data_IF_838572109675
#
_entry.id   IF_838572109675
#
_cell.length_a   1.000
_cell.length_b   1.000
_cell.length_c   1.000
_cell.angle_alpha   90.00
_cell.angle_beta   90.00
_cell.angle_gamma   90.00
#
_symmetry.space_group_name_H-M   'P 1'
#
loop_
_entity.id
_entity.type
_entity.pdbx_description
1 polymer ?
#
# COMPACT_ATOMS: atom_id res chain seq x y z
N UNK A 1 -22.77 28.08 -20.46
CA UNK A 1 -21.51 28.38 -19.99
C UNK A 1 -21.85 26.27 -19.46
N UNK A 2 -20.47 25.81 -19.54
CA UNK A 2 -20.56 24.64 -19.39
C UNK A 2 -19.82 24.84 -18.10
N UNK A 3 -20.14 24.13 -16.74
CA UNK A 3 -19.59 23.84 -15.86
C UNK A 3 -19.09 22.59 -15.38
N UNK A 4 -17.79 22.04 -15.47
CA UNK A 4 -16.71 21.08 -15.64
C UNK A 4 -17.27 20.52 -14.28
N UNK A 5 -17.22 19.28 -15.15
CA UNK A 5 -17.50 18.10 -13.59
C UNK A 5 -16.16 17.76 -13.58
N UNK A 6 -15.53 17.64 -12.23
CA UNK A 6 -14.23 17.37 -11.75
C UNK A 6 -14.13 15.80 -12.24
N UNK A 7 -13.42 15.46 -12.99
CA UNK A 7 -12.51 14.22 -13.35
C UNK A 7 -12.11 13.49 -11.91
N UNK A 8 -12.45 12.26 -11.47
CA UNK A 8 -11.93 11.75 -10.77
C UNK A 8 -10.66 11.19 -11.25
N UNK A 9 -9.17 11.29 -10.79
CA UNK A 9 -8.08 11.31 -12.04
C UNK A 9 -7.43 9.93 -11.12
N UNK A 10 -6.60 8.92 -12.57
CA UNK A 10 -6.48 8.29 -11.31
C UNK A 10 -4.59 8.30 -11.71
N UNK A 11 -4.32 8.73 -10.54
CA UNK A 11 -2.63 8.44 -10.74
C UNK A 11 -2.21 7.90 -10.98
N UNK A 12 -1.19 7.53 -12.26
CA UNK A 12 -0.16 6.61 -12.77
C UNK A 12 0.74 6.13 -12.08
N UNK A 13 1.62 5.60 -10.95
CA UNK A 13 2.81 5.99 -10.52
C UNK A 13 3.48 4.40 -10.65
N UNK A 14 4.71 4.72 -11.47
CA UNK A 14 5.36 3.55 -12.23
C UNK A 14 6.60 2.95 -10.69
N UNK A 15 5.73 1.98 -10.11
CA UNK A 15 7.36 1.23 -9.89
C UNK A 15 8.22 0.84 -10.82
N UNK A 16 9.56 0.58 -10.28
CA UNK A 16 10.42 0.88 -11.46
C UNK A 16 11.71 -0.75 -10.70
N UNK A 17 11.90 -1.84 -11.26
CA UNK A 17 12.87 -2.85 -10.43
C UNK A 17 14.37 -2.13 -10.86
N UNK A 18 15.27 -1.81 -9.60
CA UNK A 18 16.41 -1.62 -9.86
C UNK A 18 17.23 -2.82 -9.78
N UNK A 19 17.53 -3.19 -11.34
CA UNK A 19 19.11 -3.75 -11.86
C UNK A 19 19.06 -4.55 -13.01
N UNK A 20 17.52 -4.92 -13.84
CA UNK A 20 17.64 -5.33 -15.20
C UNK A 20 15.86 -5.68 -15.51
N UNK A 21 16.16 -5.41 -16.39
CA UNK A 21 14.51 -5.19 -17.57
C UNK A 21 13.67 -4.29 -16.50
N UNK A 22 13.46 -3.06 -16.55
CA UNK A 22 12.37 -2.44 -15.65
C UNK A 22 10.64 -2.87 -16.19
N UNK A 23 10.31 -3.69 -15.07
CA UNK A 23 9.24 -4.09 -14.65
C UNK A 23 8.41 -2.80 -14.18
N UNK A 24 7.52 -2.56 -14.99
CA UNK A 24 6.87 -1.50 -14.22
C UNK A 24 6.03 -1.74 -13.86
N UNK A 25 5.32 -1.34 -12.30
CA UNK A 25 4.08 -1.86 -11.69
C UNK A 25 3.05 -0.40 -11.59
N UNK A 26 1.88 -0.31 -11.77
CA UNK A 26 1.20 1.06 -11.62
C UNK A 26 0.18 0.67 -10.31
N UNK A 27 0.66 1.82 -9.75
CA UNK A 27 -0.59 1.82 -8.19
C UNK A 27 -1.61 2.89 -9.13
N UNK A 28 -2.82 2.19 -8.42
CA UNK A 28 -4.04 3.17 -8.66
C UNK A 28 -4.69 3.87 -6.77
N UNK A 29 -4.91 5.72 -7.36
CA UNK A 29 -5.44 5.80 -6.19
C UNK A 29 -6.42 6.44 -6.62
N UNK A 30 -7.91 6.33 -5.26
CA UNK A 30 -8.83 6.84 -5.70
C UNK A 30 -8.83 8.33 -5.27
N UNK A 31 -8.15 9.42 -6.15
CA UNK A 31 -8.81 10.80 -6.30
C UNK A 31 -9.91 11.43 -6.17
N UNK A 32 -10.45 12.10 -5.13
CA UNK A 32 -11.52 12.70 -5.13
C UNK A 32 -11.31 13.88 -5.01
N UNK A 33 -11.65 15.04 -5.67
CA UNK A 33 -11.84 16.00 -5.68
C UNK A 33 -12.15 16.91 -4.41
N UNK A 34 -11.63 18.11 -3.99
CA UNK A 34 -12.09 18.49 -2.74
C UNK A 34 -13.57 18.90 -2.89
N UNK A 35 -14.12 17.75 -2.02
CA UNK A 35 -15.95 17.69 -2.05
C UNK A 35 -15.89 18.46 -1.16
N UNK A 36 -16.83 19.50 -0.44
CA UNK A 36 -17.69 20.04 0.68
C UNK A 36 -18.15 18.78 1.16
N UNK A 37 -17.47 18.71 2.50
CA UNK A 37 -17.27 17.63 3.68
C UNK A 37 -18.26 16.83 3.06
N UNK A 38 -18.34 15.05 3.02
CA UNK A 38 -19.26 14.78 2.59
C UNK A 38 -20.18 14.57 3.68
N UNK A 39 -21.38 14.63 3.54
CA UNK A 39 -22.38 14.56 4.69
C UNK A 39 -22.16 13.42 5.61
N UNK A 40 -21.72 13.55 6.22
CA UNK A 40 -21.55 11.84 7.03
C UNK A 40 -22.87 10.82 7.08
N UNK A 41 -22.90 10.13 6.97
CA UNK A 41 -24.05 8.62 6.96
C UNK A 41 -23.60 9.08 8.88
N UNK A 42 -25.04 9.50 9.05
CA UNK A 42 -25.27 10.02 10.43
C UNK A 42 -24.59 8.47 11.03
N UNK A 43 -24.15 8.11 12.01
CA UNK A 43 -23.89 6.91 12.97
C UNK A 43 -25.49 6.37 12.93
N UNK A 44 -25.74 4.65 12.41
CA UNK A 44 -26.73 4.15 13.16
C UNK A 44 -26.63 3.93 14.56
N UNK A 45 -26.54 5.50 15.47
CA UNK A 45 -26.23 5.35 16.86
C UNK A 45 -27.62 4.99 17.13
N UNK A 46 -28.56 3.94 17.66
CA UNK A 46 -29.43 3.37 17.97
C UNK A 46 -30.73 4.50 18.17
N UNK A 47 -31.54 4.67 17.16
CA UNK A 47 -32.75 4.96 17.05
C UNK A 47 -33.52 3.75 17.59
N UNK A 48 -33.35 3.04 18.45
CA UNK A 48 -34.56 2.43 19.02
C UNK A 48 -36.11 2.71 19.09
N UNK A 49 -36.19 2.32 18.28
CA UNK A 49 -37.95 2.91 17.75
C UNK A 49 -39.06 2.86 18.67
N UNK A 50 -38.81 3.64 18.80
CA UNK A 50 -40.45 4.25 19.65
C UNK A 50 -41.85 3.70 19.32
N UNK A 51 -41.69 3.39 17.97
CA UNK A 51 -42.41 3.20 16.48
C UNK A 51 -43.06 2.05 16.11
N UNK A 52 -41.79 0.89 16.44
CA UNK A 52 -42.16 -0.52 15.99
C UNK A 52 -41.99 -0.39 14.77
N UNK A 53 -41.46 0.28 13.95
CA UNK A 53 -41.15 0.04 12.23
C UNK A 53 -40.09 -0.34 12.23
N UNK A 54 -39.32 -0.86 11.19
CA UNK A 54 -37.57 -1.02 10.74
C UNK A 54 -37.58 0.11 9.33
N UNK A 55 -36.72 0.99 9.91
CA UNK A 55 -36.33 1.58 8.73
C UNK A 55 -34.78 0.96 7.89
N UNK A 56 -35.17 0.99 6.62
CA UNK A 56 -33.63 0.26 6.23
C UNK A 56 -32.19 1.25 6.37
N UNK A 57 -31.45 0.11 6.96
CA UNK A 57 -30.14 1.03 7.79
C UNK A 57 -29.35 1.67 6.58
N UNK A 58 -29.71 1.77 5.27
CA UNK A 58 -28.71 2.27 3.97
C UNK A 58 -30.27 2.83 3.41
N UNK A 59 -29.97 4.56 3.37
CA UNK A 59 -30.54 5.21 1.56
C UNK A 59 -29.75 4.57 1.07
N UNK A 60 -30.82 4.28 0.04
CA UNK A 60 -30.56 3.62 -1.45
C UNK A 60 -29.19 4.20 -1.99
N UNK A 61 -28.72 4.50 -2.50
CA UNK A 61 -28.16 5.27 -4.05
C UNK A 61 -29.21 6.17 -4.67
N UNK A 62 -28.68 7.39 -5.37
CA UNK A 62 -29.09 8.08 -6.09
C UNK A 62 -28.67 7.46 -7.31
N UNK A 63 -29.10 7.97 -8.07
CA UNK A 63 -29.00 7.68 -9.72
C UNK A 63 -27.78 8.09 -10.58
N UNK A 64 -27.24 9.13 -9.82
CA UNK A 64 -26.11 9.55 -9.84
C UNK A 64 -24.81 8.80 -9.15
N UNK A 65 -24.70 8.89 -8.26
CA UNK A 65 -23.93 8.20 -7.37
C UNK A 65 -24.10 6.37 -7.89
N UNK A 66 -25.09 5.82 -8.26
CA UNK A 66 -24.98 4.04 -9.35
C UNK A 66 -24.20 4.54 -10.76
N UNK A 67 -24.27 5.72 -10.98
CA UNK A 67 -23.70 5.76 -12.15
C UNK A 67 -21.59 5.83 -12.04
N UNK A 68 -21.66 6.59 -10.79
CA UNK A 68 -20.64 6.90 -10.31
C UNK A 68 -19.86 5.89 -10.00
N UNK A 69 -20.81 4.74 -9.45
CA UNK A 69 -20.22 3.88 -8.65
C UNK A 69 -20.00 2.58 -10.17
N UNK A 70 -20.95 2.40 -11.53
CA UNK A 70 -20.53 1.69 -12.82
C UNK A 70 -19.42 2.18 -12.88
N UNK A 71 -19.24 3.74 -13.16
CA UNK A 71 -18.16 4.10 -13.93
C UNK A 71 -16.35 3.79 -13.43
N UNK A 72 -16.50 3.83 -11.87
CA UNK A 72 -15.63 3.76 -11.28
C UNK A 72 -15.17 1.84 -11.73
N UNK A 73 -16.25 0.76 -11.22
CA UNK A 73 -16.02 -0.13 -11.90
C UNK A 73 -15.74 -0.92 -13.03
N UNK A 74 -16.18 0.01 -13.78
CA UNK A 74 -15.53 -0.06 -15.32
C UNK A 74 -14.42 0.38 -15.90
N UNK A 75 -13.45 1.54 -14.77
CA UNK A 75 -11.93 2.21 -14.63
C UNK A 75 -11.39 0.87 -14.21
N UNK A 76 -11.42 0.20 -13.01
CA UNK A 76 -10.41 -0.76 -12.65
C UNK A 76 -10.67 -2.07 -13.43
N UNK A 77 -11.61 -2.42 -14.06
CA UNK A 77 -11.89 -3.70 -14.76
C UNK A 77 -10.99 -3.34 -16.26
N UNK A 78 -10.97 -1.96 -16.80
CA UNK A 78 -9.97 -1.73 -17.76
C UNK A 78 -8.72 -1.17 -17.45
N UNK A 79 -8.07 -1.21 -16.39
CA UNK A 79 -7.00 -1.07 -15.57
C UNK A 79 -6.42 -2.13 -15.54
N UNK A 80 -7.54 -2.94 -14.88
CA UNK A 80 -6.94 -4.43 -14.24
C UNK A 80 -6.67 -5.46 -15.80
N UNK A 81 -7.63 -5.11 -16.74
CA UNK A 81 -7.43 -6.15 -18.30
C UNK A 81 -5.79 -5.39 -18.83
N UNK A 82 -5.44 -3.80 -18.48
CA UNK A 82 -4.49 -3.49 -19.32
C UNK A 82 -2.94 -3.71 -18.65
N UNK A 83 -3.39 -4.16 -16.87
CA UNK A 83 -2.04 -4.72 -16.30
C UNK A 83 -1.94 -6.32 -16.62
N UNK A 84 -2.63 -6.53 -16.82
CA UNK A 84 -2.82 -8.58 -17.56
C UNK A 84 -2.09 -8.56 -18.71
N UNK A 85 -2.95 -7.05 -19.83
CA UNK A 85 -1.94 -6.90 -21.43
C UNK A 85 -0.33 -6.63 -21.41
N UNK A 86 0.15 -5.74 -19.86
CA UNK A 86 1.56 -5.12 -20.36
C UNK A 86 2.11 -6.26 -19.41
N UNK A 87 1.56 -6.99 -18.79
CA UNK A 87 2.50 -8.63 -17.31
C UNK A 87 2.92 -7.31 -16.21
N UNK A 88 2.02 -6.56 -15.97
CA UNK A 88 2.51 -5.34 -14.86
C UNK A 88 1.77 -5.72 -13.78
N UNK A 89 2.09 -5.13 -12.35
CA UNK A 89 1.16 -5.22 -11.12
C UNK A 89 0.15 -4.00 -11.12
N UNK A 90 -0.80 -3.94 -10.96
CA UNK A 90 -1.64 -3.32 -10.19
C UNK A 90 -1.93 -3.00 -8.73
N UNK A 91 -1.27 -2.30 -7.77
CA UNK A 91 -1.10 -2.03 -6.78
C UNK A 91 -2.23 -0.79 -6.30
N UNK A 92 -3.44 -1.05 -5.67
CA UNK A 92 -4.44 -0.01 -5.43
C UNK A 92 -4.36 0.47 -4.13
N UNK A 93 -4.10 1.85 -3.81
CA UNK A 93 -3.66 2.23 -2.75
C UNK A 93 -5.05 2.19 -1.73
N UNK A 94 -4.31 2.40 -0.44
CA UNK A 94 -4.96 2.89 1.07
C UNK A 94 -5.46 3.91 1.10
N UNK A 95 -6.61 4.43 1.71
CA UNK A 95 -6.88 5.97 1.78
C UNK A 95 -7.30 6.03 3.39
N UNK A 96 -7.76 7.16 4.01
CA UNK A 96 -8.35 7.17 5.07
C UNK A 96 -9.61 5.81 5.46
N UNK A 97 -9.45 5.70 6.77
CA UNK A 97 -10.07 4.37 7.55
C UNK A 97 -11.54 4.79 6.59
N UNK A 98 -12.34 5.76 6.65
CA UNK A 98 -13.69 5.77 6.19
C UNK A 98 -14.36 5.60 4.98
N UNK A 99 -12.90 5.49 4.17
CA UNK A 99 -12.88 5.14 2.24
C UNK A 99 -12.51 3.87 2.28
N UNK A 100 -11.44 2.83 3.26
CA UNK A 100 -11.18 2.17 3.06
C UNK A 100 -11.67 0.66 3.19
N UNK A 101 -13.00 1.04 3.41
CA UNK A 101 -14.00 -0.38 3.24
C UNK A 101 -14.22 -0.85 1.79
N UNK A 102 -14.74 0.20 1.54
CA UNK A 102 -15.03 0.23 -0.13
C UNK A 102 -13.75 -0.06 -1.19
N UNK A 103 -13.07 1.00 -1.02
CA UNK A 103 -11.88 0.97 -1.32
C UNK A 103 -11.09 -1.00 -1.44
N UNK A 104 -11.07 -1.44 -0.44
CA UNK A 104 -10.66 -2.99 -0.08
C UNK A 104 -11.79 -3.58 -0.70
N UNK A 105 -13.19 -4.01 -0.63
CA UNK A 105 -14.11 -4.16 -0.84
C UNK A 105 -13.83 -4.53 -2.54
N UNK A 106 -13.59 -3.60 -2.92
CA UNK A 106 -13.77 -3.66 -5.11
C UNK A 106 -12.52 -4.31 -5.27
N UNK A 107 -10.76 -3.90 -4.38
CA UNK A 107 -9.78 -4.20 -4.96
C UNK A 107 -9.94 -5.97 -5.00
N UNK A 108 -10.52 -6.32 -3.56
CA UNK A 108 -10.72 -7.76 -3.29
C UNK A 108 -11.26 -8.55 -4.56
N UNK A 109 -12.38 -7.71 -5.32
CA UNK A 109 -13.35 -8.32 -6.24
C UNK A 109 -12.60 -8.23 -7.66
N UNK A 110 -11.31 -7.31 -7.53
CA UNK A 110 -10.28 -7.34 -8.81
C UNK A 110 -9.45 -8.66 -8.54
N UNK A 111 -9.09 -8.63 -7.39
CA UNK A 111 -8.39 -9.70 -6.99
C UNK A 111 -8.94 -11.27 -7.65
N UNK A 112 -10.10 -11.00 -7.17
CA UNK A 112 -10.86 -12.19 -7.19
C UNK A 112 -11.06 -12.85 -8.92
N UNK A 113 -11.34 -12.21 -9.69
CA UNK A 113 -11.70 -12.42 -11.26
C UNK A 113 -10.18 -12.03 -11.77
N UNK A 114 -9.05 -11.72 -11.69
CA UNK A 114 -7.94 -11.35 -12.34
C UNK A 114 -6.69 -12.22 -11.55
N UNK A 115 -6.60 -12.62 -10.13
CA UNK A 115 -5.23 -13.19 -9.24
C UNK A 115 -5.63 -14.66 -9.75
N UNK A 116 -5.89 -15.59 -10.86
CA UNK A 116 -5.89 -16.40 -11.52
C UNK A 116 -4.86 -17.51 -11.18
N UNK A 117 -3.90 -17.24 -11.47
CA UNK A 117 -2.91 -17.83 -11.88
C UNK A 117 -1.57 -17.36 -11.17
N UNK A 118 -1.28 -16.35 -10.69
CA UNK A 118 -0.56 -15.19 -10.05
C UNK A 118 -1.02 -14.02 -9.11
N UNK A 119 -0.55 -13.12 -8.62
CA UNK A 119 -1.19 -12.15 -8.14
C UNK A 119 -0.81 -11.13 -9.08
N UNK A 120 -2.15 -10.19 -9.83
CA UNK A 120 -2.01 -9.78 -10.64
C UNK A 120 -2.25 -8.06 -9.81
N UNK A 121 -3.17 -8.00 -9.18
CA UNK A 121 -3.85 -7.08 -8.41
C UNK A 121 -3.52 -6.80 -6.69
N UNK A 122 -3.15 -6.20 -6.15
CA UNK A 122 -2.78 -6.19 -4.70
C UNK A 122 -3.45 -5.15 -4.00
N UNK A 123 -4.11 -5.22 -2.60
CA UNK A 123 -5.02 -4.73 -1.95
C UNK A 123 -3.00 -4.26 -0.90
N UNK A 124 -3.84 -2.80 -0.67
CA UNK A 124 -2.81 -2.55 0.47
C UNK A 124 -3.60 -2.36 1.67
N UNK A 125 -2.52 -3.22 2.65
CA UNK A 125 -3.30 -2.95 4.27
C UNK A 125 -2.18 -2.04 5.07
N UNK A 126 -2.58 -1.11 5.80
CA UNK A 126 -2.43 -0.40 6.35
C UNK A 126 -2.00 -0.61 8.01
N UNK A 127 -0.80 -1.08 8.55
CA UNK A 127 -0.22 -1.53 9.68
C UNK A 127 -0.31 -1.08 10.93
N UNK A 128 -0.52 0.75 10.99
CA UNK A 128 -1.34 1.49 11.72
C UNK A 128 -2.50 1.17 12.19
N UNK A 129 -3.26 0.86 11.79
CA UNK A 129 -4.51 0.37 12.29
C UNK A 129 -4.91 -1.15 13.16
N UNK A 130 -5.80 -0.85 14.14
CA UNK A 130 -5.37 -2.28 14.86
C UNK A 130 -6.55 -3.18 14.28
N UNK A 131 -7.22 -3.07 13.42
CA UNK A 131 -8.20 -4.06 13.00
C UNK A 131 -6.66 -4.94 11.70
N UNK A 132 -5.63 -3.98 11.47
CA UNK A 132 -4.86 -4.66 10.13
C UNK A 132 -4.56 -6.05 10.04
N UNK A 133 -4.60 -6.72 11.25
CA UNK A 133 -4.10 -8.11 11.34
C UNK A 133 -5.28 -8.95 10.88
N UNK A 134 -6.83 -8.63 11.55
CA UNK A 134 -8.17 -8.72 11.10
C UNK A 134 -8.55 -8.93 9.84
N UNK A 135 -8.25 -7.54 8.87
CA UNK A 135 -8.70 -7.70 7.31
C UNK A 135 -7.41 -8.29 6.40
N UNK A 136 -6.16 -8.41 7.10
CA UNK A 136 -5.18 -8.95 6.15
C UNK A 136 -5.40 -10.74 6.37
N UNK A 137 -6.07 -11.30 7.71
CA UNK A 137 -6.26 -12.97 8.20
C UNK A 137 -7.24 -12.66 7.21
N UNK A 138 -8.79 -12.30 6.86
CA UNK A 138 -10.11 -12.28 6.64
C UNK A 138 -9.73 -13.05 5.12
N UNK A 139 -9.16 -11.94 4.45
CA UNK A 139 -9.32 -11.81 3.07
C UNK A 139 -8.34 -12.29 2.34
N UNK A 140 -7.15 -13.21 3.25
CA UNK A 140 -6.67 -13.72 2.77
C UNK A 140 -7.12 -15.96 2.99
N UNK A 141 -7.84 -15.80 4.12
CA UNK A 141 -8.60 -17.01 4.26
C UNK A 141 -9.69 -17.05 3.16
N UNK A 142 -10.77 -15.95 2.83
CA UNK A 142 -11.90 -15.80 1.76
C UNK A 142 -10.68 -15.99 0.13
N UNK A 143 -9.20 -15.59 0.04
CA UNK A 143 -8.59 -16.25 -0.97
C UNK A 143 -8.08 -17.75 -0.67
N UNK A 144 -8.21 -18.22 0.34
CA UNK A 144 -7.64 -19.33 0.42
C UNK A 144 -9.44 -20.34 -0.27
N UNK A 145 -10.25 -19.54 0.42
CA UNK A 145 -11.19 -20.12 0.30
C UNK A 145 -12.08 -20.66 -0.96
N UNK A 146 -11.97 -20.02 -2.14
CA UNK A 146 -12.24 -18.90 -2.64
C UNK A 146 -11.41 -19.73 -4.06
N UNK A 147 -10.09 -19.89 -4.32
CA UNK A 147 -9.80 -20.53 -5.06
C UNK A 147 -8.24 -19.78 -5.59
N UNK A 148 -8.47 -18.56 -5.63
CA UNK A 148 -7.53 -17.12 -6.00
C UNK A 148 -6.49 -17.13 -5.22
N UNK A 149 -5.51 -16.14 -6.27
CA UNK A 149 -4.00 -15.79 -5.21
C UNK A 149 -3.82 -14.65 -4.59
N UNK A 150 -3.44 -13.94 -3.66
CA UNK A 150 -3.77 -13.16 -2.68
C UNK A 150 -2.82 -12.48 -3.13
N UNK A 151 -2.78 -11.08 -3.01
CA UNK A 151 -1.96 -10.05 -3.30
C UNK A 151 -2.44 -8.81 -2.34
N UNK A 152 -1.03 -9.03 -1.45
CA UNK A 152 -0.85 -7.94 -0.59
C UNK A 152 0.25 -6.95 -0.40
N UNK A 153 -0.38 -5.85 -0.44
CA UNK A 153 0.66 -4.32 -0.32
C UNK A 153 0.70 -4.42 1.33
N UNK A 154 2.01 -4.42 2.04
CA UNK A 154 1.94 -3.89 3.58
C UNK A 154 2.84 -2.91 3.88
N UNK A 155 1.86 -1.95 4.03
CA UNK A 155 2.37 -0.41 4.50
C UNK A 155 2.09 -0.59 6.28
N UNK A 156 2.81 0.81 6.71
CA UNK A 156 2.53 1.40 7.94
C UNK A 156 1.37 2.12 7.92
N UNK A 157 1.24 3.26 6.97
CA UNK A 157 0.29 3.97 6.51
C UNK A 157 0.86 5.78 6.41
N UNK A 158 -0.21 6.30 5.71
CA UNK A 158 0.68 7.53 5.78
C UNK A 158 -0.46 8.68 6.25
N UNK A 159 -1.73 8.22 7.03
CA UNK A 159 -2.58 9.63 7.55
C UNK A 159 -3.06 9.46 8.95
N UNK A 160 -2.01 9.52 10.17
CA UNK A 160 -1.86 8.83 11.23
C UNK A 160 -2.97 10.70 12.34
N UNK A 161 -1.88 11.80 11.49
CA UNK A 161 -2.44 12.84 12.12
C UNK A 161 -3.75 13.29 11.77
N UNK A 162 -4.53 12.54 10.30
CA UNK A 162 -5.89 12.94 10.16
C UNK A 162 -6.75 11.97 10.83
N UNK A 163 -6.43 10.76 10.63
CA UNK A 163 -7.35 9.87 11.96
C UNK A 163 -7.54 10.28 12.85
N UNK A 164 -6.44 10.67 14.00
CA UNK A 164 -6.54 10.96 15.40
C UNK A 164 -7.36 12.33 15.22
N UNK A 165 -7.15 13.30 14.48
CA UNK A 165 -7.91 14.20 14.52
C UNK A 165 -9.45 14.12 14.01
N UNK A 166 -9.88 13.58 13.33
CA UNK A 166 -11.26 13.31 13.09
C UNK A 166 -11.81 11.98 13.85
N UNK A 167 -11.05 11.55 14.91
CA UNK A 167 -11.75 10.70 15.93
C UNK A 167 -12.05 11.17 17.21
N UNK A 168 -10.70 12.56 17.54
CA UNK A 168 -11.40 13.37 18.30
C UNK A 168 -12.52 14.28 17.71
N UNK A 169 -12.86 14.74 16.67
CA UNK A 169 -13.98 15.86 16.27
C UNK A 169 -15.21 15.02 16.63
N UNK A 170 -15.10 13.95 16.36
CA UNK A 170 -16.53 12.88 15.63
C UNK A 170 -17.01 12.42 16.78
N UNK A 171 -15.66 12.04 17.93
CA UNK A 171 -16.41 11.03 19.05
C UNK A 171 -16.19 9.83 19.41
N UNK A 172 -15.68 9.22 18.52
CA UNK A 172 -15.08 7.92 18.30
C UNK A 172 -14.07 7.28 18.75
N UNK A 173 -13.76 5.99 19.09
CA UNK A 173 -12.53 5.32 19.38
C UNK A 173 -11.35 5.62 18.07
N UNK A 174 -10.25 6.12 18.98
CA UNK A 174 -8.89 6.56 17.54
C UNK A 174 -8.47 4.98 17.08
N UNK A 175 -8.62 4.43 15.76
CA UNK A 175 -8.28 3.05 15.10
C UNK A 175 -6.86 3.24 14.89
N UNK A 176 -5.75 3.95 15.47
CA UNK A 176 -4.46 3.38 15.06
C UNK A 176 -3.87 2.95 16.42
N UNK A 177 -2.99 2.20 16.50
CA UNK A 177 -2.34 1.68 17.05
C UNK A 177 -1.31 3.02 18.25
N UNK A 178 -1.32 2.31 19.70
CA UNK A 178 -1.49 3.14 20.56
C UNK A 178 0.25 3.73 19.94
N UNK A 179 1.50 3.20 19.45
CA UNK A 179 2.73 3.04 19.34
C UNK A 179 3.28 3.24 18.18
N UNK A 180 4.42 3.57 17.70
CA UNK A 180 5.36 3.50 16.95
C UNK A 180 5.48 1.57 16.81
N UNK A 181 5.87 1.61 18.15
CA UNK A 181 6.13 0.06 18.35
C UNK A 181 5.09 -1.02 18.13
N UNK A 182 4.30 -0.79 18.57
CA UNK A 182 2.69 -1.46 18.33
C UNK A 182 2.22 -1.47 17.19
N UNK A 183 2.48 -0.61 16.37
CA UNK A 183 2.52 -0.92 14.74
C UNK A 183 3.46 -1.02 14.15
N UNK A 184 4.66 -1.11 14.50
CA UNK A 184 5.85 -2.26 13.90
C UNK A 184 5.28 -3.69 14.34
N UNK A 185 4.93 -3.90 15.52
CA UNK A 185 4.73 -5.54 15.87
C UNK A 185 3.13 -5.60 14.83
N UNK A 186 2.70 -5.02 14.68
CA UNK A 186 1.21 -5.19 13.68
C UNK A 186 1.79 -5.89 12.53
N UNK A 187 2.34 -4.58 11.88
CA UNK A 187 3.35 -5.24 10.66
C UNK A 187 3.78 -6.45 10.42
N UNK A 188 4.72 -6.65 11.66
CA UNK A 188 5.54 -8.07 11.74
C UNK A 188 4.46 -9.00 11.65
N UNK A 189 3.47 -8.91 12.51
CA UNK A 189 2.60 -10.05 12.45
C UNK A 189 1.99 -10.35 11.15
N UNK A 190 1.38 -8.92 11.02
CA UNK A 190 0.91 -9.45 9.50
C UNK A 190 1.69 -10.03 8.62
N UNK A 191 2.98 -9.60 8.40
CA UNK A 191 3.76 -10.24 7.22
C UNK A 191 4.38 -11.40 7.46
N UNK A 192 4.19 -11.55 8.74
CA UNK A 192 4.22 -12.99 9.28
C UNK A 192 3.72 -14.09 8.89
N UNK A 193 2.39 -13.92 8.58
CA UNK A 193 1.23 -14.77 8.61
C UNK A 193 1.02 -15.01 7.06
N UNK A 194 1.68 -13.70 5.84
CA UNK A 194 1.25 -14.03 4.46
C UNK A 194 2.53 -14.49 4.14
N UNK A 195 3.99 -14.67 4.74
CA UNK A 195 4.68 -15.10 4.56
C UNK A 195 4.60 -16.94 4.81
N UNK A 196 3.61 -17.51 5.86
CA UNK A 196 3.62 -18.72 6.13
C UNK A 196 2.89 -18.95 5.03
N UNK A 197 1.81 -18.48 4.60
CA UNK A 197 0.61 -18.48 3.66
C UNK A 197 1.27 -19.32 2.12
N UNK A 198 2.66 -17.96 1.35
CA UNK A 198 3.23 -17.84 0.55
C UNK A 198 4.49 -19.88 1.07
N UNK A 199 4.79 -20.08 2.04
CA UNK A 199 5.07 -21.12 2.33
C UNK A 199 4.10 -22.46 1.88
N UNK A 200 3.03 -22.12 2.78
CA UNK A 200 2.36 -23.65 2.57
C UNK A 200 1.77 -23.81 1.43
N UNK A 201 1.10 -22.63 0.80
CA UNK A 201 0.01 -22.73 -0.54
C UNK A 201 1.09 -22.14 -1.79
N UNK A 202 1.82 -21.59 -1.68
CA UNK A 202 2.39 -20.66 -3.07
C UNK A 202 1.59 -19.85 -3.69
N UNK A 203 0.06 -19.63 -3.07
CA UNK A 203 -0.51 -19.06 -3.80
C UNK A 203 -0.76 -17.22 -3.07
N UNK A 204 0.10 -16.88 -2.60
CA UNK A 204 0.43 -15.79 -2.50
C UNK A 204 1.37 -14.65 -3.06
N UNK A 205 1.49 -13.56 -2.97
CA UNK A 205 2.86 -12.77 -3.29
C UNK A 205 2.75 -11.50 -2.33
N UNK A 206 3.42 -11.02 -1.91
CA UNK A 206 3.45 -9.81 -0.56
C UNK A 206 4.90 -8.43 -1.38
N UNK A 207 4.06 -6.89 -1.18
CA UNK A 207 4.90 -6.21 -1.50
C UNK A 207 5.49 -5.57 0.32
N UNK A 208 6.29 -6.18 0.57
CA UNK A 208 7.07 -4.83 1.90
C UNK A 208 7.51 -3.70 2.14
N UNK A 209 5.97 -2.91 1.96
CA UNK A 209 6.46 -0.92 1.66
C UNK A 209 7.21 -0.64 2.56
N UNK A 210 8.48 -0.48 3.08
CA UNK A 210 9.15 0.12 4.27
C UNK A 210 10.08 0.48 4.32
N UNK A 211 10.84 1.78 4.26
CA UNK A 211 11.92 2.27 4.52
C UNK A 211 13.05 1.93 6.23
N UNK A 212 12.42 1.01 7.09
CA UNK A 212 13.15 0.75 8.14
C UNK A 212 13.81 -0.44 8.29
N UNK A 213 14.91 -0.56 8.90
CA UNK A 213 15.76 -1.79 8.32
C UNK A 213 15.76 -2.83 8.98
N UNK A 214 15.09 -2.31 10.35
CA UNK A 214 14.40 -3.63 11.29
C UNK A 214 13.52 -4.52 10.59
N UNK A 215 12.79 -3.95 9.72
CA UNK A 215 11.36 -4.64 9.10
C UNK A 215 11.87 -5.33 7.90
N UNK A 216 12.79 -4.89 7.17
CA UNK A 216 14.01 -5.14 6.28
C UNK A 216 14.21 -6.44 6.53
N UNK A 217 14.97 -6.49 7.73
CA UNK A 217 15.75 -7.31 8.20
C UNK A 217 15.00 -8.53 9.28
N UNK A 218 13.81 -8.33 9.54
CA UNK A 218 12.76 -9.22 10.08
C UNK A 218 12.72 -10.15 8.82
N UNK A 219 11.83 -9.40 7.60
CA UNK A 219 11.79 -10.42 6.26
C UNK A 219 13.14 -11.23 5.92
N UNK A 220 13.59 -10.79 5.75
CA UNK A 220 14.70 -11.64 5.25
C UNK A 220 15.31 -12.71 6.23
N UNK A 221 15.46 -12.87 7.01
CA UNK A 221 15.26 -13.87 8.38
C UNK A 221 14.36 -14.36 8.56
N UNK A 222 12.92 -14.05 8.55
CA UNK A 222 11.66 -14.86 7.97
C UNK A 222 11.76 -16.02 6.87
N UNK A 223 12.47 -15.40 5.85
CA UNK A 223 12.01 -15.47 4.34
C UNK A 223 13.15 -16.99 4.78
N UNK A 224 14.51 -16.75 4.88
CA UNK A 224 15.32 -17.66 5.29
C UNK A 224 15.17 -19.39 6.01
N UNK A 225 14.47 -18.12 7.50
CA UNK A 225 13.43 -19.79 8.22
C UNK A 225 12.56 -20.58 7.58
N UNK A 226 11.65 -19.62 6.49
CA UNK A 226 10.47 -20.40 5.87
C UNK A 226 11.10 -21.30 5.10
N UNK A 227 12.45 -20.82 4.02
CA UNK A 227 13.28 -21.16 2.97
C UNK A 227 12.53 -20.79 1.90
N UNK A 228 11.85 -19.97 1.58
CA UNK A 228 11.69 -18.62 0.48
C UNK A 228 12.81 -18.57 0.54
N UNK A 229 12.99 -18.40 -1.01
CA UNK A 229 14.52 -17.63 -2.31
C UNK A 229 13.92 -16.85 -2.45
N UNK A 230 14.46 -15.03 -3.15
CA UNK A 230 14.38 -14.47 -4.02
C UNK A 230 14.23 -14.87 -5.42
N UNK A 231 13.89 -15.59 -5.97
CA UNK A 231 14.62 -16.20 -6.73
C UNK A 231 12.73 -16.76 -7.40
N UNK A 232 12.05 -16.85 -6.48
CA UNK A 232 10.76 -17.27 -6.69
C UNK A 232 10.01 -16.16 -7.07
N UNK A 233 10.19 -15.09 -6.68
CA UNK A 233 9.68 -13.70 -6.62
C UNK A 233 8.37 -13.43 -6.23
N UNK A 234 8.22 -14.11 -4.82
CA UNK A 234 6.75 -14.06 -4.10
C UNK A 234 6.76 -12.77 -3.59
N UNK A 235 8.14 -12.15 -2.76
CA UNK A 235 8.04 -11.41 -1.70
C UNK A 235 9.29 -9.98 -2.41
N UNK A 236 8.29 -9.20 -2.23
CA UNK A 236 8.50 -8.16 -3.25
C UNK A 236 8.75 -7.02 -1.60
N UNK A 237 10.00 -5.87 -2.51
CA UNK A 237 10.55 -4.86 -1.32
C UNK A 237 10.51 -3.30 -1.79
N UNK A 238 9.70 -2.56 -1.25
CA UNK A 238 8.79 -1.24 -1.75
C UNK A 238 9.44 -0.38 -1.07
N UNK A 239 10.11 1.19 -1.88
CA UNK A 239 10.64 2.46 -0.70
C UNK A 239 10.26 3.44 -2.16
N UNK A 240 10.09 4.44 -1.36
CA UNK A 240 9.85 5.39 -2.13
C UNK A 240 11.23 6.28 -3.01
N UNK A 241 10.84 6.95 -3.93
CA UNK A 241 12.14 7.48 -4.82
C UNK A 241 12.64 8.18 -3.84
N UNK A 242 13.99 8.32 -4.23
CA UNK A 242 15.25 9.40 -2.99
C UNK A 242 15.20 8.91 -1.79
N UNK A 243 14.81 7.77 -0.94
CA UNK A 243 14.86 7.69 -0.01
C UNK A 243 15.27 6.16 -0.31
N UNK A 244 16.46 5.86 1.73
CA UNK A 244 16.60 4.93 1.57
C UNK A 244 17.52 4.10 0.99
N UNK A 245 18.54 4.53 0.01
CA UNK A 245 19.12 3.61 -1.55
C UNK A 245 20.19 2.81 0.01
N UNK A 246 20.51 3.05 0.54
CA UNK A 246 21.46 2.57 1.55
C UNK A 246 21.05 0.50 1.88
N UNK A 247 19.06 0.61 1.57
CA UNK A 247 18.77 -0.21 2.14
C UNK A 247 18.52 -0.90 0.75
N UNK A 248 17.93 -0.28 -0.29
CA UNK A 248 17.58 -0.31 -1.50
C UNK A 248 18.77 -1.97 -2.56
N UNK A 249 19.79 -0.97 -2.72
CA UNK A 249 21.01 -1.26 -3.58
C UNK A 249 21.48 -2.44 -2.91
N UNK A 250 21.84 -2.96 -1.43
CA UNK A 250 22.43 -4.08 -1.03
C UNK A 250 21.23 -4.67 -1.42
N UNK A 251 19.86 -5.09 -1.46
CA UNK A 251 18.54 -5.35 -1.39
C UNK A 251 18.41 -6.22 -2.81
N UNK A 252 18.76 -5.24 -3.66
CA UNK A 252 18.68 -5.65 -5.32
C UNK A 252 19.99 -6.03 -5.38
N UNK A 253 21.32 -6.18 -5.50
CA UNK A 253 22.39 -7.02 -5.29
C UNK A 253 22.28 -8.21 -4.83
N UNK A 254 21.47 -8.61 -3.63
CA UNK A 254 21.43 -9.85 -3.29
C UNK A 254 20.44 -10.95 -3.97
N UNK A 255 19.85 -10.19 -4.93
CA UNK A 255 18.80 -10.89 -6.22
C UNK A 255 17.08 -10.28 -5.72
N UNK A 256 17.21 -9.28 -4.71
CA UNK A 256 15.67 -9.35 -4.30
C UNK A 256 15.21 -9.04 -5.25
N UNK A 257 13.97 -8.57 -5.43
CA UNK A 257 13.01 -7.67 -6.27
C UNK A 257 12.54 -6.39 -5.37
N UNK A 258 13.23 -5.53 -6.16
CA UNK A 258 13.51 -4.17 -5.43
C UNK A 258 12.17 -3.51 -6.11
N UNK A 259 11.57 -2.79 -5.40
CA UNK A 259 10.59 -1.48 -6.22
C UNK A 259 10.99 -0.18 -6.22
N UNK A 260 11.22 0.97 -6.76
CA UNK A 260 10.95 2.22 -6.06
C UNK A 260 9.59 2.98 -6.43
N UNK A 261 8.74 3.46 -5.65
CA UNK A 261 7.71 4.15 -6.23
C UNK A 261 7.90 5.39 -6.33
N UNK A 262 7.33 5.56 -7.26
CA UNK A 262 8.38 7.19 -7.92
C UNK A 262 6.49 8.19 -8.54
N UNK A 263 5.90 8.81 -7.87
CA UNK A 263 5.04 9.54 -7.92
C UNK A 263 5.36 10.50 -9.69
N UNK A 264 4.26 10.40 -10.40
CA UNK A 264 4.80 10.96 -11.50
C UNK A 264 3.86 11.80 -11.93
N UNK A 265 3.70 12.92 -12.25
CA UNK A 265 2.06 14.41 -12.86
C UNK A 265 2.97 15.12 -12.93
N UNK A 266 2.27 16.22 -13.25
CA UNK A 266 2.00 17.84 -13.54
C UNK A 266 1.78 18.21 -11.66
N UNK A 267 2.74 18.83 -11.22
CA UNK A 267 3.77 19.69 -10.06
C UNK A 267 2.06 19.92 -9.11
N UNK A 268 0.85 20.08 -9.35
CA UNK A 268 -0.14 20.66 -8.58
C UNK A 268 -0.76 19.30 -8.12
N UNK A 269 -0.59 18.24 -8.99
CA UNK A 269 -1.73 17.21 -8.74
C UNK A 269 -0.67 16.28 -7.92
N UNK A 270 0.29 16.52 -7.74
CA UNK A 270 1.73 15.36 -6.73
C UNK A 270 1.73 16.37 -5.46
N UNK A 271 1.61 17.70 -5.58
CA UNK A 271 1.52 18.73 -4.46
C UNK A 271 0.80 18.27 -3.10
N UNK A 272 -0.30 17.28 -3.10
CA UNK A 272 -0.75 16.16 -1.57
C UNK A 272 0.04 15.37 -1.21
N UNK A 273 0.85 14.59 -2.60
CA UNK A 273 1.86 13.77 -2.10
C UNK A 273 3.00 14.11 -1.35
N UNK A 274 3.73 15.53 -2.08
CA UNK A 274 4.78 15.72 -1.10
C UNK A 274 4.55 16.71 0.07
N UNK A 275 2.99 16.95 -0.03
CA UNK A 275 3.19 17.96 1.74
C UNK A 275 2.95 16.40 2.48
N UNK A 276 2.61 15.74 2.19
CA UNK A 276 2.83 14.08 2.99
C UNK A 276 3.85 13.89 3.45
N UNK A 277 5.26 13.52 2.46
CA UNK A 277 6.33 13.33 1.91
C UNK A 277 7.30 14.19 3.01
N UNK A 278 6.65 15.26 3.15
CA UNK A 278 7.36 16.40 3.77
C UNK A 278 7.12 16.40 5.55
N UNK A 279 5.85 15.65 5.81
CA UNK A 279 5.13 15.45 6.96
C UNK A 279 6.44 14.16 7.61
N UNK A 280 5.89 13.27 6.86
CA UNK A 280 6.94 11.77 7.60
C UNK A 280 8.25 11.69 7.02
N UNK A 281 8.89 12.85 6.23
CA UNK A 281 9.96 13.59 6.47
C UNK A 281 11.14 13.83 7.71
N UNK A 282 9.92 14.44 8.53
CA UNK A 282 10.83 15.08 9.68
C UNK A 282 10.98 14.08 10.18
N UNK A 283 10.49 12.72 10.82
CA UNK A 283 10.91 11.43 11.43
C UNK A 283 11.97 10.93 10.18
N UNK A 284 12.04 11.36 8.72
CA UNK A 284 13.41 10.75 7.95
C UNK A 284 14.84 11.53 8.07
N UNK A 285 14.60 12.67 8.52
CA UNK A 285 16.06 13.16 8.86
C UNK A 285 16.64 12.41 9.47
N UNK A 286 16.61 11.81 10.66
CA UNK A 286 17.66 10.34 10.86
C UNK A 286 18.01 9.46 10.06
N UNK A 287 17.17 8.92 9.14
CA UNK A 287 18.07 8.14 8.01
C UNK A 287 18.61 8.92 6.45
N UNK A 288 18.20 10.01 6.79
CA UNK A 288 19.27 10.61 5.97
C UNK A 288 20.19 11.29 6.36
N UNK A 289 20.55 11.25 7.55
CA UNK A 289 21.76 11.39 8.02
C UNK A 289 22.87 10.31 8.32
N UNK A 290 22.19 9.05 8.35
CA UNK A 290 22.73 8.35 8.37
C UNK A 290 23.33 7.03 6.79
N UNK A 291 22.30 8.12 6.23
CA UNK A 291 23.08 7.63 4.29
C UNK A 291 24.09 8.32 4.43
N UNK A 292 24.08 9.78 4.69
CA UNK A 292 25.30 10.60 4.37
C UNK A 292 26.49 9.83 5.15
N UNK A 293 26.43 9.38 6.41
CA UNK A 293 27.27 8.68 7.00
C UNK A 293 28.21 7.44 6.49
N UNK A 294 26.98 6.80 5.85
CA UNK A 294 27.54 5.71 4.98
C UNK A 294 27.95 5.81 3.69
N UNK A 295 27.63 6.74 2.79
CA UNK A 295 28.66 7.53 1.92
C UNK A 295 29.72 8.25 2.18
N UNK A 296 30.00 8.44 2.96
CA UNK A 296 31.18 9.16 3.35
C UNK A 296 32.13 8.52 4.01
N UNK A 297 31.53 7.14 4.62
CA UNK A 297 32.81 6.02 5.32
C UNK A 297 32.86 5.42 4.03
N UNK A 298 31.98 4.99 2.74
CA UNK A 298 32.53 4.52 1.62
C UNK A 298 33.36 5.13 0.95
N UNK A 299 33.03 6.39 0.17
CA UNK A 299 34.17 7.58 0.02
C UNK A 299 35.41 7.38 0.65
N UNK A 300 35.34 7.48 2.33
CA UNK A 300 36.99 7.57 2.67
C UNK A 300 37.60 5.70 2.74
N UNK A 301 36.69 4.89 2.70
CA UNK A 301 37.16 3.67 1.96
C UNK A 301 38.08 3.33 0.31
N UNK A 302 36.98 4.08 -0.48
CA UNK A 302 37.42 4.19 -1.86
C UNK A 302 38.69 4.97 -1.98
N UNK A 303 38.92 6.15 -1.55
CA UNK A 303 40.15 6.86 -1.19
C UNK A 303 41.64 6.37 -0.42
N UNK A 304 41.02 5.63 0.72
CA UNK A 304 42.26 4.65 1.19
C UNK A 304 42.62 3.36 0.12
N UNK A 305 41.62 2.69 -0.33
CA UNK A 305 42.12 1.46 -0.92
C UNK A 305 42.48 2.22 -2.54
N UNK A 306 42.15 3.00 -2.92
CA UNK A 306 42.80 3.21 -4.20
C UNK A 306 41.36 2.98 -5.34
N UNK A 307 40.75 2.39 -4.69
CA UNK A 307 39.44 1.97 -6.04
C UNK A 307 38.07 2.94 -6.21
N UNK A 308 38.86 3.98 -6.58
CA UNK A 308 37.42 4.90 -7.15
C UNK A 308 36.92 4.32 -8.46
N UNK A 309 36.42 3.11 -8.98
CA UNK A 309 35.22 3.17 -9.25
C UNK A 309 34.85 1.67 -9.18
N UNK A 310 33.30 1.33 -8.97
CA UNK A 310 32.69 -0.20 -8.40
C UNK A 310 33.00 -0.56 -9.75
N UNK A 311 33.51 -2.02 -9.30
CA UNK A 311 33.54 -3.13 -10.33
C UNK A 311 32.58 -4.39 -9.60
N UNK A 312 31.20 -4.35 -10.27
CA UNK A 312 30.31 -5.30 -9.65
C UNK A 312 30.90 -6.47 -9.97
N UNK A 313 30.99 -8.04 -9.28
CA UNK A 313 31.19 -9.23 -9.37
C UNK A 313 30.23 -9.77 -10.21
#
# INVERSE_FOLDING_TARGET
>A
MQEGVGDAEAAFEIASEAGCEATAEANAAFHTPPAETPRTPTPPQSALARTGQLEPLLSGFTEEEERQMRRMLQRMDVLAKKATEAGVRLMVDAEQTYFQPAISRLTLEMQRRFNVEKPLIFNTYQCYLRDAYDNVTLDLELARREGWCFGAKLVRGAYMAQERARAAEIGYEDPINPTYEATNAMYHRCLNYVLEELKNNGKAEVMVASHNEDTVRFTLRRMEELGLHPADRQVYFGQLLGMCDQISFPLGQAGFPVYKYVPYGPVMEVLPYLSRRALENNSVMKGARRERQLLWQELKRRLYTGNLFYRPA
#
